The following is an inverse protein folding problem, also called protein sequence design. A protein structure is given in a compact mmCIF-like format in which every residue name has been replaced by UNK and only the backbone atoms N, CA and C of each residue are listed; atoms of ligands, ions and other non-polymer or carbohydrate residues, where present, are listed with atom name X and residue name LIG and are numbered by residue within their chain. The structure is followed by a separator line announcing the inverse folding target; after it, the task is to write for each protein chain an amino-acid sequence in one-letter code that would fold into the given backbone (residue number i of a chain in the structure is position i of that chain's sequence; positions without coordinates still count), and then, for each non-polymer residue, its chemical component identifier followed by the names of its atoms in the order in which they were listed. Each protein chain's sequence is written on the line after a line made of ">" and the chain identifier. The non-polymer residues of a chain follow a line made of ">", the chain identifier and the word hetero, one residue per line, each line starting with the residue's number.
data_IF_644727131931
#
_entry.id   IF_644727131931
#
_cell.length_a   1.000
_cell.length_b   1.000
_cell.length_c   1.000
_cell.angle_alpha   90.00
_cell.angle_beta   90.00
_cell.angle_gamma   90.00
#
_symmetry.space_group_name_H-M   'P 1'
#
loop_
_entity.id
_entity.type
_entity.pdbx_description
1 polymer ?
#
# COMPACT_ATOMS: atom_id res chain seq x y z
N UNK A 1 -1.83 -16.71 -1.09
CA UNK A 1 -1.64 -15.70 -0.41
C UNK A 1 -1.71 -14.40 -1.60
N UNK A 2 -2.33 -13.58 -1.15
CA UNK A 2 -2.79 -12.33 -1.66
C UNK A 2 -1.42 -11.05 -1.40
N UNK A 3 -1.08 -10.77 -2.32
CA UNK A 3 0.18 -9.38 -2.02
C UNK A 3 -0.26 -8.21 -2.64
N UNK A 4 0.69 -7.02 -2.52
CA UNK A 4 0.32 -5.56 -3.30
C UNK A 4 1.66 -5.93 -3.98
N UNK A 5 1.45 -5.08 -5.40
CA UNK A 5 2.06 -5.56 -6.14
C UNK A 5 3.43 -4.42 -5.93
N UNK A 6 2.81 -3.06 -5.34
CA UNK A 6 3.82 -1.86 -5.06
C UNK A 6 4.69 -2.57 -4.09
N UNK A 7 4.07 -2.92 -2.82
CA UNK A 7 5.40 -3.28 -1.88
C UNK A 7 5.67 -5.06 -1.00
N UNK A 8 4.93 -5.22 -1.91
CA UNK A 8 4.95 -7.00 -1.17
C UNK A 8 4.22 -7.68 -0.28
N UNK A 9 3.62 -5.96 0.48
CA UNK A 9 2.62 -6.24 1.65
C UNK A 9 1.58 -7.63 1.41
N UNK A 10 1.15 -8.03 2.38
CA UNK A 10 0.19 -9.22 2.75
C UNK A 10 -1.26 -8.40 2.72
N UNK A 11 -2.05 -9.05 1.56
CA UNK A 11 -3.46 -8.16 1.57
C UNK A 11 -4.14 -9.40 1.76
N UNK A 12 -5.63 -9.25 1.95
CA UNK A 12 -6.57 -9.99 2.43
C UNK A 12 -7.56 -9.77 1.21
N UNK A 13 -8.17 -11.46 0.70
CA UNK A 13 -9.12 -11.77 -0.73
C UNK A 13 -9.81 -10.40 -0.63
N UNK A 14 -10.43 -10.08 0.67
CA UNK A 14 -11.81 -8.70 0.66
C UNK A 14 -11.08 -7.85 -0.14
N UNK A 15 -9.51 -7.37 0.31
CA UNK A 15 -9.07 -6.65 0.39
C UNK A 15 -9.15 -6.07 -1.20
N UNK A 16 -8.28 -7.26 -2.01
CA UNK A 16 -8.49 -7.58 -3.55
C UNK A 16 -9.52 -7.40 -4.14
N UNK A 17 -10.85 -7.72 -3.64
CA UNK A 17 -12.32 -7.81 -3.99
C UNK A 17 -12.60 -6.30 -4.50
N UNK A 18 -12.59 -5.19 -3.39
CA UNK A 18 -12.85 -3.95 -3.68
C UNK A 18 -11.76 -3.02 -3.97
N UNK A 19 -10.75 -3.39 -3.54
CA UNK A 19 -8.88 -2.07 -4.30
C UNK A 19 -8.40 -2.81 -5.65
N UNK A 20 -8.83 -3.91 -5.74
CA UNK A 20 -8.04 -4.62 -6.90
C UNK A 20 -8.53 -4.17 -8.39
N UNK A 21 -7.71 -4.01 -9.52
CA UNK A 21 -7.86 -4.36 -10.56
C UNK A 21 -8.41 -5.25 -11.52
N UNK A 22 -9.13 -5.46 -12.55
CA UNK A 22 -9.49 -6.17 -13.39
C UNK A 22 -8.82 -7.41 -13.21
N UNK A 23 -7.54 -7.82 -13.36
CA UNK A 23 -6.44 -8.87 -12.76
C UNK A 23 -6.49 -8.96 -11.32
N UNK A 24 -7.13 -8.35 -10.78
CA UNK A 24 -6.87 -8.81 -9.01
C UNK A 24 -5.99 -8.69 -8.52
N UNK A 25 -5.40 -6.97 -8.99
CA UNK A 25 -3.90 -6.30 -8.05
C UNK A 25 -4.21 -5.22 -7.63
N UNK A 26 -3.49 -5.43 -6.51
CA UNK A 26 -3.54 -4.36 -5.45
C UNK A 26 -2.11 -3.68 -5.85
N UNK A 27 -2.32 -2.32 -6.54
CA UNK A 27 -1.01 -1.31 -6.38
C UNK A 27 -0.69 -0.61 -5.44
N UNK A 28 -1.93 -0.04 -4.29
CA UNK A 28 -1.61 -0.14 -3.18
C UNK A 28 -2.34 -0.14 -1.88
N UNK A 29 -1.51 -0.52 -0.92
CA UNK A 29 -2.08 -1.10 0.40
C UNK A 29 -1.87 -0.08 1.57
N UNK A 30 -2.04 -0.19 2.59
CA UNK A 30 -1.79 0.58 3.95
C UNK A 30 -0.77 0.14 4.44
N UNK A 31 -0.02 -0.63 3.77
CA UNK A 31 1.47 -1.38 4.44
C UNK A 31 2.27 -0.52 3.67
N UNK A 32 2.00 -0.30 2.77
CA UNK A 32 2.92 1.05 1.77
C UNK A 32 3.01 2.10 2.34
N UNK A 33 2.38 2.53 2.99
CA UNK A 33 2.52 3.93 3.57
C UNK A 33 3.47 3.64 5.12
N UNK A 34 3.23 2.73 5.83
CA UNK A 34 4.30 1.87 6.94
C UNK A 34 5.45 2.06 6.69
N UNK A 35 5.78 1.41 5.19
CA UNK A 35 7.05 1.23 4.62
C UNK A 35 7.53 2.67 4.38
N UNK A 36 7.21 3.52 3.82
CA UNK A 36 7.38 4.91 3.57
C UNK A 36 8.01 4.73 5.26
N UNK A 37 9.15 5.34 5.44
CA UNK A 37 9.24 5.48 6.77
C UNK A 37 8.53 7.19 6.98
N UNK A 38 8.35 7.42 8.34
CA UNK A 38 7.76 8.79 8.82
C UNK A 38 8.58 9.60 7.83
N UNK A 39 7.52 10.30 6.72
CA UNK A 39 7.99 11.25 6.04
C UNK A 39 8.15 12.31 6.74
N UNK A 40 10.02 12.73 7.09
CA UNK A 40 9.87 13.43 8.19
C UNK A 40 9.26 14.82 7.73
N UNK A 41 8.24 15.54 8.75
CA UNK A 41 8.07 16.41 7.74
C UNK A 41 8.39 17.75 8.30
N UNK A 42 9.94 17.84 8.32
CA UNK A 42 10.78 18.75 8.36
C UNK A 42 10.90 19.65 7.09
N UNK A 43 9.66 20.47 7.07
CA UNK A 43 9.63 21.32 5.75
C UNK A 43 8.86 22.32 6.69
N UNK A 44 9.30 22.88 7.51
CA UNK A 44 8.62 24.22 8.60
C UNK A 44 9.99 25.07 8.09
N UNK A 45 9.73 25.89 6.87
CA UNK A 45 10.62 27.18 6.82
C UNK A 45 9.99 28.16 7.61
N UNK A 46 11.37 27.84 8.65
CA UNK A 46 11.18 29.38 9.43
C UNK A 46 11.53 30.67 8.93
#
# INVERSE_FOLDING_TARGET
>A
MYTCYNCDGAVSKDFVRVFGDEQGRVDGCPNCELRAGPVDRAAEPS
#
